data_IF_335159146677
#
_entry.id   IF_335159146677
#
_cell.length_a   1.000
_cell.length_b   1.000
_cell.length_c   1.000
_cell.angle_alpha   90.00
_cell.angle_beta   90.00
_cell.angle_gamma   90.00
#
_symmetry.space_group_name_H-M   'P 1'
#
loop_
_entity.id
_entity.type
_entity.pdbx_description
1 polymer ?
#
# COMPACT_ATOMS: atom_id res chain seq x y z
N UNK A 1 -0.57 -7.02 -4.21
CA UNK A 1 0.35 -6.15 -4.96
C UNK A 1 0.80 -6.41 -6.53
N UNK A 2 0.36 -5.56 -7.17
CA UNK A 2 0.51 -6.20 -8.77
C UNK A 2 1.59 -4.97 -9.64
N UNK A 3 2.41 -4.38 -9.14
CA UNK A 3 2.98 -3.23 -9.67
C UNK A 3 4.03 -3.83 -10.55
N UNK A 4 4.72 -3.15 -11.94
CA UNK A 4 5.62 -3.30 -12.40
C UNK A 4 5.34 -4.56 -13.26
N UNK A 5 3.99 -4.71 -13.86
CA UNK A 5 3.40 -5.73 -14.66
C UNK A 5 3.23 -7.28 -13.81
N UNK A 6 3.11 -6.85 -12.11
CA UNK A 6 2.98 -7.68 -11.49
C UNK A 6 4.29 -8.71 -11.11
N UNK A 7 5.25 -8.37 -10.81
CA UNK A 7 7.00 -8.30 -10.62
C UNK A 7 7.03 -8.95 -11.62
N UNK A 8 6.72 -8.76 -13.26
CA UNK A 8 6.89 -9.47 -14.78
C UNK A 8 5.82 -11.31 -14.60
N UNK A 9 4.99 -10.86 -13.94
CA UNK A 9 4.17 -12.26 -14.31
C UNK A 9 2.97 -11.77 -14.84
N UNK A 10 2.86 -10.72 -15.49
CA UNK A 10 1.39 -10.63 -15.97
C UNK A 10 0.38 -10.12 -15.14
N UNK A 11 0.11 -8.46 -14.86
CA UNK A 11 -0.60 -7.71 -14.07
C UNK A 11 -2.11 -8.31 -14.35
N UNK A 12 -2.45 -8.49 -15.48
CA UNK A 12 -4.00 -8.75 -16.04
C UNK A 12 -4.43 -10.28 -15.43
N UNK A 13 -3.88 -11.14 -15.48
CA UNK A 13 -3.62 -12.31 -15.38
C UNK A 13 -3.75 -12.84 -13.81
N UNK A 14 -2.73 -12.33 -13.08
CA UNK A 14 -2.57 -12.13 -11.80
C UNK A 14 -4.10 -11.73 -10.73
N UNK A 15 -4.49 -10.42 -11.44
CA UNK A 15 -5.38 -9.54 -10.74
C UNK A 15 -6.45 -10.46 -11.02
N UNK A 16 -6.94 -11.13 -12.31
CA UNK A 16 -8.12 -11.83 -12.55
C UNK A 16 -8.19 -12.72 -11.42
N UNK A 17 -6.98 -13.70 -11.60
CA UNK A 17 -6.57 -14.91 -10.56
C UNK A 17 -6.61 -14.47 -8.96
N UNK A 18 -6.79 -13.65 -8.87
CA UNK A 18 -6.66 -12.96 -7.24
C UNK A 18 -8.44 -12.40 -7.27
N UNK A 19 -9.17 -12.05 -8.11
CA UNK A 19 -10.45 -10.66 -7.44
C UNK A 19 -11.25 -11.00 -6.60
N UNK A 20 -11.61 -12.69 -6.45
CA UNK A 20 -12.40 -13.26 -5.58
C UNK A 20 -11.83 -13.00 -3.95
N UNK A 21 -10.72 -13.02 -3.87
CA UNK A 21 -10.04 -12.81 -2.44
C UNK A 21 -9.84 -11.67 -2.55
N UNK A 22 -8.58 -10.57 -3.17
CA UNK A 22 -8.26 -9.72 -2.96
C UNK A 22 -8.78 -8.50 -2.81
N UNK A 23 -9.28 -8.03 -1.44
CA UNK A 23 -9.95 -6.90 -1.28
C UNK A 23 -9.09 -5.87 -2.30
N UNK A 24 -8.58 -4.84 -2.29
CA UNK A 24 -8.01 -4.47 -3.47
C UNK A 24 -6.67 -5.01 -3.98
N UNK A 25 -6.42 -4.07 -4.94
CA UNK A 25 -5.48 -4.14 -6.24
C UNK A 25 -4.37 -3.16 -5.69
N UNK A 26 -3.43 -3.25 -5.85
CA UNK A 26 -1.93 -1.90 -5.81
C UNK A 26 -1.28 -1.69 -6.94
N UNK A 27 -0.58 -0.65 -7.30
CA UNK A 27 -0.04 0.00 -8.61
C UNK A 27 0.96 1.08 -8.52
N UNK A 28 1.72 0.96 -9.42
CA UNK A 28 2.78 2.20 -8.79
C UNK A 28 2.41 3.37 -9.60
N UNK A 29 1.78 3.58 -10.74
CA UNK A 29 1.63 4.46 -11.32
C UNK A 29 0.08 4.41 -11.98
N UNK A 30 -0.28 5.41 -12.74
CA UNK A 30 -1.70 5.51 -13.07
C UNK A 30 -1.92 4.97 -14.28
N UNK A 31 -0.94 4.32 -15.48
CA UNK A 31 -1.18 3.65 -16.79
C UNK A 31 -1.13 2.22 -16.51
N UNK A 32 -0.56 1.68 -15.32
CA UNK A 32 -0.54 0.78 -14.90
C UNK A 32 -2.19 0.10 -14.30
N UNK A 33 -2.91 1.29 -13.49
CA UNK A 33 -3.57 1.01 -13.20
C UNK A 33 -5.01 1.13 -14.65
N UNK A 34 -4.75 2.22 -15.38
CA UNK A 34 -5.80 2.29 -16.35
C UNK A 34 -5.14 1.12 -17.37
N UNK A 35 -5.05 0.52 -17.39
CA UNK A 35 -4.44 -1.10 -18.22
C UNK A 35 -4.90 -2.03 -17.63
N UNK A 36 -5.27 -2.29 -16.56
CA UNK A 36 -6.24 -2.83 -15.57
C UNK A 36 -7.76 -2.64 -15.45
N UNK A 37 -7.98 -1.38 -15.66
CA UNK A 37 -9.50 -1.03 -16.39
C UNK A 37 -10.16 -1.03 -17.42
N UNK A 38 -9.01 -0.65 -18.84
CA UNK A 38 -9.14 -1.09 -19.97
C UNK A 38 -9.73 -2.61 -20.30
N UNK A 39 -9.31 -3.48 -19.52
CA UNK A 39 -9.73 -4.68 -19.69
C UNK A 39 -10.81 -5.55 -18.59
N UNK A 40 -11.16 -4.70 -18.13
CA UNK A 40 -12.50 -4.36 -17.23
C UNK A 40 -12.64 -5.22 -15.89
N UNK A 41 -11.33 -4.73 -15.18
CA UNK A 41 -11.28 -5.42 -14.11
C UNK A 41 -11.54 -4.13 -13.06
N UNK A 42 -12.87 -4.26 -12.26
CA UNK A 42 -13.67 -3.51 -11.55
C UNK A 42 -13.00 -3.16 -9.55
N UNK A 43 -12.55 -4.82 -9.69
CA UNK A 43 -12.15 -4.18 -8.00
C UNK A 43 -11.26 -3.42 -7.87
N UNK A 44 -11.07 -2.85 -6.57
CA UNK A 44 -10.37 -1.35 -5.82
C UNK A 44 -8.84 -1.51 -6.17
N UNK A 45 -8.62 -0.28 -6.99
CA UNK A 45 -6.81 -0.26 -7.16
C UNK A 45 -6.70 0.88 -6.76
N UNK A 46 -5.49 0.90 -5.57
CA UNK A 46 -4.51 1.82 -5.04
C UNK A 46 -3.45 2.62 -6.00
N UNK A 47 -3.23 3.82 -6.12
CA UNK A 47 -2.26 4.21 -6.75
C UNK A 47 -0.98 4.70 -5.40
N UNK A 48 0.18 3.47 -5.78
CA UNK A 48 1.01 3.53 -4.63
C UNK A 48 1.78 4.88 -4.31
N UNK A 49 2.31 5.73 -5.55
CA UNK A 49 2.80 7.02 -5.41
C UNK A 49 1.93 8.11 -5.54
N UNK A 50 0.53 7.93 -5.23
CA UNK A 50 -0.45 9.06 -5.42
C UNK A 50 -0.28 9.53 -7.17
N UNK A 51 -1.00 10.23 -7.03
CA UNK A 51 -0.33 11.37 -8.64
C UNK A 51 0.96 11.97 -9.17
N UNK A 52 1.21 12.36 -10.12
CA UNK A 52 2.36 12.83 -10.80
C UNK A 52 2.00 14.22 -11.26
N UNK A 53 0.91 14.63 -11.44
CA UNK A 53 0.26 15.96 -12.14
C UNK A 53 -1.21 16.23 -11.71
N UNK A 54 -1.63 17.33 -11.44
CA UNK A 54 -2.78 17.19 -11.04
C UNK A 54 -3.93 17.18 -11.76
N UNK A 55 -3.98 16.87 -13.58
CA UNK A 55 -4.75 16.61 -14.30
C UNK A 55 -4.85 15.28 -14.02
N UNK A 56 -4.44 14.10 -13.59
CA UNK A 56 -4.55 12.87 -13.65
C UNK A 56 -6.09 12.83 -12.70
N UNK A 57 -5.85 13.78 -11.06
CA UNK A 57 -6.72 13.67 -10.47
C UNK A 57 -8.12 13.33 -11.43
N UNK A 58 -8.33 13.69 -12.58
CA UNK A 58 -9.63 13.60 -13.67
C UNK A 58 -9.69 12.13 -13.80
N UNK A 59 -8.51 11.27 -13.95
CA UNK A 59 -8.62 10.34 -14.33
C UNK A 59 -8.83 9.38 -12.96
N UNK A 60 -8.32 9.56 -12.24
CA UNK A 60 -8.66 8.65 -10.87
C UNK A 60 -10.06 8.88 -10.51
N UNK A 61 -10.79 10.12 -10.71
CA UNK A 61 -12.20 10.06 -10.43
C UNK A 61 -12.83 9.25 -11.35
N UNK A 62 -12.73 9.86 -12.41
CA UNK A 62 -12.92 8.41 -13.75
C UNK A 62 -13.09 7.14 -13.61
N UNK A 63 -11.93 6.66 -13.40
CA UNK A 63 -11.63 5.23 -13.36
C UNK A 63 -11.79 4.67 -11.64
N UNK A 64 -12.50 5.42 -10.65
CA UNK A 64 -12.37 5.53 -9.40
C UNK A 64 -11.12 4.74 -8.66
N UNK A 65 -10.38 5.34 -8.73
CA UNK A 65 -9.10 4.59 -8.08
C UNK A 65 -8.90 5.30 -6.88
N UNK A 66 -7.90 4.47 -5.96
CA UNK A 66 -7.51 5.01 -4.23
C UNK A 66 -6.48 5.70 -4.94
N UNK A 67 -6.22 7.06 -3.96
CA UNK A 67 -5.35 7.30 -4.05
C UNK A 67 -4.25 7.33 -2.51
N UNK A 68 -2.55 7.50 -2.71
CA UNK A 68 -2.09 7.51 -2.06
C UNK A 68 -1.39 9.01 -1.95
N UNK A 69 -1.47 9.98 -0.57
CA UNK A 69 -0.79 10.93 -0.60
C UNK A 69 0.42 11.19 0.02
N UNK A 70 1.75 11.91 -0.38
CA UNK A 70 2.55 11.83 0.70
C UNK A 70 3.57 13.26 0.29
N UNK A 71 3.26 13.98 -0.38
CA UNK A 71 3.25 15.64 -0.61
C UNK A 71 2.30 16.51 -0.29
N UNK A 72 3.03 17.84 0.33
CA UNK A 72 2.11 18.95 0.12
C UNK A 72 1.26 19.36 -0.96
N UNK A 73 2.39 19.12 -2.01
CA UNK A 73 1.67 19.88 -3.57
C UNK A 73 0.05 18.69 -3.57
N UNK A 74 0.42 17.34 -3.43
CA UNK A 74 -0.50 16.36 -3.69
C UNK A 74 -2.01 16.74 -3.28
N UNK A 75 -1.79 17.01 -1.30
CA UNK A 75 -2.70 17.63 -0.69
C UNK A 75 -3.42 19.04 -1.48
N UNK A 76 -2.80 19.54 -1.68
CA UNK A 76 -3.80 20.90 -2.49
C UNK A 76 -4.30 20.55 -3.44
N UNK A 77 -3.59 19.65 -4.95
CA UNK A 77 -4.24 19.14 -5.75
C UNK A 77 -5.24 18.74 -5.57
N UNK A 78 -5.43 17.58 -4.52
CA UNK A 78 -6.99 16.76 -4.30
C UNK A 78 -8.01 17.92 -3.63
N UNK A 79 -7.21 18.96 -2.52
CA UNK A 79 -8.22 19.92 -2.09
C UNK A 79 -8.61 20.81 -2.62
N UNK A 80 -8.06 21.25 -4.17
CA UNK A 80 -8.52 21.85 -5.08
C UNK A 80 -9.31 21.02 -6.29
N UNK A 81 -9.51 20.34 -6.55
CA UNK A 81 -10.24 19.22 -7.10
C UNK A 81 -11.63 19.18 -6.83
N UNK A 82 -12.75 19.40 -8.12
CA UNK A 82 -14.12 19.52 -7.41
C UNK A 82 -14.50 17.64 -7.51
N UNK A 83 -14.68 16.54 -6.56
CA UNK A 83 -14.77 15.12 -7.85
C UNK A 83 -16.48 14.64 -7.62
N UNK A 84 -16.31 14.33 -8.56
CA UNK A 84 -17.80 13.47 -8.79
C UNK A 84 -17.97 12.62 -7.79
N UNK A 85 -17.64 11.58 -6.84
CA UNK A 85 -17.63 11.10 -5.30
C UNK A 85 -16.57 11.18 -4.41
N UNK A 86 -16.40 11.83 -3.49
CA UNK A 86 -15.29 11.26 -1.90
C UNK A 86 -14.53 10.29 -2.42
N UNK A 87 -13.02 10.40 -2.52
CA UNK A 87 -11.85 9.60 -2.78
C UNK A 87 -11.50 8.94 -1.37
N UNK A 88 -10.75 7.72 -1.91
CA UNK A 88 -10.42 6.71 -0.52
C UNK A 88 -9.10 7.23 -0.83
N UNK A 89 -8.52 7.79 0.27
CA UNK A 89 -7.20 8.58 0.72
C UNK A 89 -6.42 7.32 1.70
N UNK A 90 -5.25 7.53 1.05
CA UNK A 90 -4.02 6.67 1.68
C UNK A 90 -2.71 7.49 2.02
N UNK A 91 -2.80 8.12 3.82
CA UNK A 91 -1.84 9.55 3.97
C UNK A 91 -0.72 8.33 4.17
N UNK A 92 0.33 8.70 3.76
CA UNK A 92 1.93 8.14 3.64
C UNK A 92 2.31 8.54 4.87
N UNK A 93 3.31 7.85 5.69
CA UNK A 93 4.05 8.41 6.71
C UNK A 93 5.20 7.91 6.81
N UNK A 94 6.00 8.84 6.39
CA UNK A 94 7.65 8.50 6.71
C UNK A 94 7.90 7.94 8.24
N UNK A 95 7.92 6.56 8.42
CA UNK A 95 8.43 6.46 9.49
C UNK A 95 10.04 6.17 9.17
N UNK A 96 10.96 6.75 8.96
CA UNK A 96 12.32 6.39 8.90
C UNK A 96 12.79 5.49 7.79
N UNK A 97 11.85 5.70 6.21
CA UNK A 97 12.56 5.44 5.18
C UNK A 97 13.19 6.47 4.21
N UNK A 98 12.64 7.98 4.72
CA UNK A 98 13.50 9.11 4.02
C UNK A 98 12.96 9.15 2.92
N UNK A 99 12.13 8.26 2.37
CA UNK A 99 11.94 8.39 0.94
C UNK A 99 10.72 8.90 -0.06
N UNK A 100 9.30 8.66 1.03
CA UNK A 100 8.29 9.32 0.94
C UNK A 100 7.39 9.11 1.86
N UNK A 101 6.69 10.36 2.30
CA UNK A 101 5.93 10.16 3.25
C UNK A 101 6.26 11.87 3.87
N UNK A 102 4.95 12.10 4.92
CA UNK A 102 5.05 13.02 5.73
C UNK A 102 6.25 12.74 7.38
N UNK A 103 6.13 13.34 7.72
CA UNK A 103 6.84 12.77 8.94
C UNK A 103 5.47 12.71 9.99
N UNK A 104 5.60 11.73 10.76
CA UNK A 104 4.73 11.65 12.04
C UNK A 104 3.94 13.02 12.23
N UNK A 105 4.40 13.38 13.02
CA UNK A 105 3.95 15.34 13.23
C UNK A 105 3.38 16.17 12.54
N UNK A 106 3.86 16.04 11.11
CA UNK A 106 3.08 17.00 10.02
C UNK A 106 1.96 16.06 8.97
N UNK A 107 2.03 14.22 9.48
CA UNK A 107 1.07 13.55 9.46
C UNK A 107 -0.45 14.05 10.09
N UNK A 108 -0.22 14.34 11.18
CA UNK A 108 -1.41 14.54 11.97
C UNK A 108 -2.17 15.83 11.47
N UNK A 109 -1.48 16.94 11.17
CA UNK A 109 -1.76 18.05 10.73
C UNK A 109 -2.60 18.01 9.33
N UNK A 110 -1.65 16.86 8.80
CA UNK A 110 -2.56 16.71 7.10
C UNK A 110 -3.84 15.64 7.55
N UNK A 111 -3.73 14.48 8.54
CA UNK A 111 -4.74 14.20 8.65
C UNK A 111 -6.40 14.68 8.83
N UNK A 112 -5.89 15.34 9.89
CA UNK A 112 -7.18 16.48 10.52
C UNK A 112 -7.22 17.54 9.00
N UNK A 113 -6.35 17.61 8.09
CA UNK A 113 -6.59 18.52 6.68
C UNK A 113 -7.76 17.70 6.39
N UNK A 114 -7.45 16.60 5.64
CA UNK A 114 -8.12 15.49 4.81
C UNK A 114 -9.51 15.11 5.32
N UNK A 115 -9.07 14.80 6.94
CA UNK A 115 -10.34 14.09 7.54
C UNK A 115 -11.80 15.38 7.66
N UNK A 116 -11.56 16.74 7.30
CA UNK A 116 -12.63 18.05 7.10
C UNK A 116 -13.13 17.90 5.81
N UNK A 117 -12.04 17.91 4.46
CA UNK A 117 -12.10 17.37 3.60
C UNK A 117 -13.43 17.03 2.76
N UNK A 118 -14.36 17.48 2.14
CA UNK A 118 -15.33 17.26 0.86
C UNK A 118 -14.90 15.88 0.32
N UNK A 119 -13.69 16.27 -0.58
CA UNK A 119 -12.99 15.67 -1.29
C UNK A 119 -13.11 13.94 -0.85
N UNK A 120 -12.81 13.72 0.56
CA UNK A 120 -11.97 12.74 0.94
C UNK A 120 -13.56 11.77 1.90
N UNK A 121 -13.73 10.60 1.55
CA UNK A 121 -14.74 9.48 1.78
C UNK A 121 -13.96 8.47 2.87
N UNK A 122 -13.03 8.24 2.46
CA UNK A 122 -12.33 7.18 3.52
C UNK A 122 -11.01 7.64 3.85
N UNK A 123 -10.03 7.61 4.86
CA UNK A 123 -8.87 8.26 5.58
C UNK A 123 -8.03 6.90 6.18
N UNK A 124 -7.05 6.50 5.29
CA UNK A 124 -5.90 5.44 5.98
C UNK A 124 -5.41 5.91 6.40
N UNK A 125 -3.89 5.53 7.34
CA UNK A 125 -2.74 5.56 7.62
C UNK A 125 -1.47 4.34 6.61
N UNK A 126 -0.99 4.49 5.91
CA UNK A 126 0.53 3.99 5.38
C UNK A 126 1.40 3.99 5.92
N UNK A 127 2.41 3.08 5.90
CA UNK A 127 3.52 3.34 5.50
C UNK A 127 4.65 1.57 5.02
N UNK A 128 6.12 2.11 4.65
CA UNK A 128 6.47 1.07 3.85
C UNK A 128 7.87 0.73 4.88
N UNK A 129 8.16 -0.42 5.72
CA UNK A 129 9.32 -0.77 6.43
C UNK A 129 10.43 -0.31 5.44
N UNK A 130 11.43 0.14 5.76
CA UNK A 130 13.20 0.23 5.62
C UNK A 130 13.59 -1.17 5.15
N UNK A 131 13.87 -1.88 6.45
CA UNK A 131 14.40 -3.46 6.55
C UNK A 131 13.43 -4.08 7.43
N UNK A 132 12.44 -4.89 6.47
CA UNK A 132 11.78 -5.66 7.15
C UNK A 132 12.40 -7.08 6.83
N UNK A 133 13.13 -7.12 6.22
CA UNK A 133 14.24 -8.14 6.06
C UNK A 133 15.27 -8.48 6.94
N UNK A 134 14.90 -7.80 8.12
CA UNK A 134 15.41 -7.92 9.91
C UNK A 134 17.08 -7.72 10.31
N UNK A 135 17.74 -6.62 9.15
CA UNK A 135 19.09 -6.29 9.23
C UNK A 135 18.94 -5.65 10.76
N UNK A 136 18.17 -4.85 11.28
CA UNK A 136 17.80 -3.88 12.16
C UNK A 136 16.52 -4.95 13.14
N UNK A 137 16.16 -5.38 14.02
CA UNK A 137 15.30 -5.53 14.34
C UNK A 137 14.58 -4.17 15.53
N UNK A 138 15.58 -3.83 16.18
CA UNK A 138 15.50 -2.59 16.57
C UNK A 138 14.50 -1.28 15.79
N UNK A 139 15.08 -1.26 14.70
CA UNK A 139 14.60 -0.54 13.85
C UNK A 139 13.16 -1.04 13.19
N UNK A 140 12.90 -1.96 12.98
CA UNK A 140 11.92 -2.39 12.86
C UNK A 140 10.33 -2.36 14.27
N UNK A 141 10.89 -2.46 15.07
CA UNK A 141 10.38 -2.45 16.43
C UNK A 141 10.06 -0.36 16.63
N UNK A 142 10.82 0.08 16.39
CA UNK A 142 10.82 1.49 16.07
C UNK A 142 9.80 1.93 15.25
N UNK A 143 9.57 1.51 13.56
CA UNK A 143 8.64 1.51 12.56
C UNK A 143 7.70 1.13 13.03
N UNK A 144 7.34 0.20 13.58
CA UNK A 144 6.12 -0.08 14.23
C UNK A 144 5.39 0.45 15.49
N UNK A 145 6.22 0.99 16.00
CA UNK A 145 5.63 1.42 17.47
C UNK A 145 5.30 2.72 16.84
N UNK A 146 5.93 3.55 16.29
CA UNK A 146 5.59 4.74 15.81
C UNK A 146 4.28 4.73 15.08
N UNK A 147 4.14 4.05 13.89
CA UNK A 147 2.86 4.19 13.19
C UNK A 147 1.51 3.63 14.11
N UNK A 148 1.57 2.15 14.92
CA UNK A 148 0.52 1.92 16.08
C UNK A 148 0.87 3.26 16.64
N UNK A 149 1.47 3.84 17.50
CA UNK A 149 0.64 4.87 18.46
C UNK A 149 0.15 6.15 17.68
N UNK A 150 0.43 6.43 16.48
CA UNK A 150 -0.21 7.55 15.49
C UNK A 150 -1.70 6.67 15.03
N UNK A 151 -1.72 5.50 15.23
CA UNK A 151 -3.04 5.21 14.55
C UNK A 151 -3.72 5.10 15.56
N UNK A 152 -3.18 4.86 16.85
CA UNK A 152 -4.28 4.70 17.87
C UNK A 152 -4.80 6.44 18.73
N UNK A 153 -3.72 6.95 18.12
CA UNK A 153 -3.97 8.22 18.50
C UNK A 153 -4.91 9.39 17.36
N UNK A 154 -5.42 8.64 16.19
CA UNK A 154 -5.75 9.31 15.25
C UNK A 154 -7.19 8.47 14.77
N UNK A 155 -7.36 7.57 15.68
CA UNK A 155 -8.96 6.32 15.37
C UNK A 155 -8.76 6.07 13.81
N UNK A 156 -7.57 5.57 13.45
CA UNK A 156 -7.52 5.37 12.03
C UNK A 156 -7.07 3.89 11.49
N UNK A 157 -7.25 3.55 10.61
CA UNK A 157 -7.10 2.27 10.05
C UNK A 157 -5.38 2.12 9.42
N UNK A 158 -5.05 1.38 9.53
CA UNK A 158 -3.16 1.36 8.89
C UNK A 158 -2.85 -0.20 8.25
N UNK A 159 -2.21 0.51 7.24
CA UNK A 159 -1.46 -0.46 6.41
C UNK A 159 0.20 -0.05 6.55
N UNK A 160 0.31 -1.31 7.10
CA UNK A 160 1.92 -1.45 7.21
C UNK A 160 2.77 -2.18 7.09
N UNK A 161 2.26 -3.81 6.83
CA UNK A 161 2.99 -5.09 6.71
C UNK A 161 2.76 -5.11 4.80
N UNK A 162 3.79 -5.18 4.89
CA UNK A 162 4.77 -5.48 3.30
C UNK A 162 4.98 -7.29 3.62
N UNK A 163 5.48 -8.20 2.04
CA UNK A 163 6.02 -9.42 2.19
C UNK A 163 6.75 -10.09 3.13
N UNK A 164 8.33 -9.01 3.71
CA UNK A 164 9.15 -9.13 4.26
C UNK A 164 7.98 -9.37 5.97
N UNK A 165 7.42 -8.37 6.34
CA UNK A 165 6.82 -8.42 7.38
C UNK A 165 5.53 -9.49 7.77
N UNK A 166 5.04 -9.60 6.74
CA UNK A 166 3.90 -10.94 6.75
C UNK A 166 4.85 -11.99 7.24
N UNK A 167 6.30 -12.36 6.36
CA UNK A 167 6.84 -13.69 6.65
C UNK A 167 7.51 -13.63 7.54
N UNK A 168 8.04 -12.71 9.06
CA UNK A 168 8.74 -12.37 10.07
C UNK A 168 7.29 -13.12 11.04
N UNK A 169 6.33 -13.64 10.57
CA UNK A 169 4.94 -14.03 11.36
C UNK A 169 4.59 -12.80 12.81
N UNK A 170 4.70 -11.52 12.10
CA UNK A 170 4.46 -10.02 12.91
C UNK A 170 3.06 -10.53 12.94
N UNK A 171 2.08 -10.95 12.95
CA UNK A 171 0.70 -11.50 13.60
C UNK A 171 0.21 -10.15 13.87
N UNK A 172 -0.84 -9.21 12.47
CA UNK A 172 -1.79 -8.08 12.97
C UNK A 172 -1.37 -6.54 13.22
N UNK A 173 -0.39 -6.33 12.09
CA UNK A 173 0.34 -5.24 12.09
C UNK A 173 -0.53 -4.09 11.74
N UNK A 174 -1.51 -4.29 11.02
CA UNK A 174 -2.97 -3.45 10.71
C UNK A 174 -4.23 -4.04 10.08
N UNK A 175 -4.87 -3.35 9.37
CA UNK A 175 -6.16 -3.55 9.01
C UNK A 175 -5.72 -3.87 7.42
N UNK A 176 -4.87 -3.49 7.13
CA UNK A 176 -4.14 -3.88 5.34
C UNK A 176 -3.11 -4.55 5.03
N UNK A 177 -3.16 -5.45 4.87
CA UNK A 177 -1.80 -6.20 4.54
C UNK A 177 -1.17 -6.19 2.59
N UNK A 178 -0.42 -5.70 2.56
CA UNK A 178 0.01 -5.22 1.61
C UNK A 178 1.34 -6.64 0.64
N UNK A 179 1.00 -7.78 0.69
CA UNK A 179 1.52 -8.54 -0.15
C UNK A 179 1.95 -8.68 -1.78
N UNK A 180 3.33 -8.34 -2.00
CA UNK A 180 3.60 -8.29 -3.20
C UNK A 180 4.54 -9.23 -3.34
N UNK A 181 6.09 -9.42 -3.37
CA UNK A 181 6.84 -10.61 -3.98
C UNK A 181 6.60 -12.15 -3.02
N UNK A 182 6.02 -11.91 -2.03
CA UNK A 182 6.00 -12.85 -1.39
C UNK A 182 4.14 -14.28 -2.47
N UNK A 183 3.45 -13.27 -2.95
CA UNK A 183 2.42 -13.80 -3.85
C UNK A 183 2.76 -14.57 -5.03
N UNK A 184 4.10 -14.60 -5.65
CA UNK A 184 5.02 -14.96 -6.65
C UNK A 184 5.97 -15.73 -5.66
N UNK A 185 5.72 -16.68 -4.71
CA UNK A 185 6.33 -17.24 -4.64
C UNK A 185 8.27 -17.13 -4.12
N UNK A 186 8.46 -15.81 -4.27
CA UNK A 186 9.51 -15.47 -3.95
C UNK A 186 10.10 -15.13 -2.67
N UNK A 187 11.27 -15.76 -2.24
CA UNK A 187 11.26 -15.21 -0.42
C UNK A 187 12.50 -13.95 -0.29
N UNK A 188 12.06 -13.35 0.42
CA UNK A 188 12.94 -11.72 0.41
C UNK A 188 14.38 -11.86 1.49
N UNK A 189 14.06 -13.03 2.46
CA UNK A 189 15.33 -13.32 3.65
C UNK A 189 16.43 -14.18 2.50
N UNK A 190 17.61 -13.63 2.30
CA UNK A 190 18.51 -14.17 2.12
C UNK A 190 18.91 -15.51 2.85
N UNK A 191 18.60 -16.93 1.97
CA UNK A 191 18.82 -18.16 2.52
C UNK A 191 20.14 -18.32 2.91
N UNK A 192 20.70 -18.65 4.67
CA UNK A 192 21.84 -19.29 4.86
C UNK A 192 21.45 -20.41 4.24
N UNK A 193 22.62 -20.77 3.79
CA UNK A 193 22.51 -22.72 3.34
C UNK A 193 22.29 -23.27 3.92
N UNK A 194 22.65 -22.89 5.56
CA UNK A 194 22.33 -23.99 6.52
C UNK A 194 20.94 -24.21 7.41
N UNK A 195 20.38 -23.28 6.56
CA UNK A 195 18.52 -23.38 7.35
C UNK A 195 18.15 -24.39 6.53
N UNK A 196 17.79 -25.05 6.95
CA UNK A 196 16.49 -26.31 7.04
C UNK A 196 15.53 -25.36 6.98
N UNK A 197 14.43 -25.12 5.94
CA UNK A 197 13.20 -25.05 5.66
C UNK A 197 12.67 -26.31 6.12
N UNK A 198 11.63 -26.54 7.21
CA UNK A 198 11.19 -27.62 7.28
C UNK A 198 10.22 -27.96 6.27
N UNK A 199 10.57 -29.26 5.70
CA UNK A 199 9.82 -29.69 4.50
C UNK A 199 8.47 -28.86 3.93
N UNK A 200 8.00 -28.02 2.91
CA UNK A 200 6.90 -28.21 2.55
C UNK A 200 6.14 -29.11 2.13
N UNK A 201 5.64 -30.14 2.88
CA UNK A 201 4.83 -31.65 2.25
C UNK A 201 4.00 -30.88 1.44
N UNK A 202 4.20 -31.39 -0.31
CA UNK A 202 3.27 -30.97 -1.02
C UNK A 202 2.37 -32.01 -0.82
N UNK A 203 0.95 -31.65 -0.81
CA UNK A 203 0.07 -32.67 -1.28
C UNK A 203 -0.67 -32.25 -2.76
N UNK A 204 0.54 -33.29 -3.41
CA UNK A 204 -0.17 -33.36 -4.98
C UNK A 204 -0.47 -34.91 -4.62
N UNK A 205 -1.50 -34.99 -4.74
CA UNK A 205 -2.71 -36.12 -5.14
C UNK A 205 -2.84 -36.04 -6.74
N UNK A 206 -2.62 -37.14 -7.52
CA UNK A 206 -2.48 -37.02 -8.68
C UNK A 206 -4.04 -38.06 -8.32
#
# INVERSE_FOLDING_TARGET
MVKANAYGHGAVECVRSLEDTASAFAVASIEEALSLRIVGIRSPILLLEGIFEASELELVDKYDLWLAVHTAWQVEALLSYTPLKPFSIWLKVDSGLHRLGFTPTRAVQIWNKLGRAKQVGSLHLMSHFATADAISVQFFNYQTLVMQSLRDYLGASLSLANSAALMSNTDNLGEWNRPGIMLYGSCMFRMNPNTHFGSIRSPISV
#
